data_IF_000068836824
#
_entry.id   IF_000068836824
#
_cell.length_a   1.000
_cell.length_b   1.000
_cell.length_c   1.000
_cell.angle_alpha   90.00
_cell.angle_beta   90.00
_cell.angle_gamma   90.00
#
_symmetry.space_group_name_H-M   'P 1'
#
loop_
_entity.id
_entity.type
_entity.pdbx_description
1 polymer ?
#
# COMPACT_ATOMS: atom_id res chain seq x y z
N UNK A 1 17.75 35.35 23.39
CA UNK A 1 17.21 34.93 24.02
C UNK A 1 17.80 32.81 23.80
N UNK A 2 18.00 33.07 25.05
CA UNK A 2 19.16 31.73 25.35
C UNK A 2 18.36 30.58 25.61
N UNK A 3 18.23 29.31 24.90
CA UNK A 3 18.00 28.36 25.60
C UNK A 3 19.41 27.57 25.92
N UNK A 4 19.15 27.22 27.33
CA UNK A 4 20.38 26.37 28.07
C UNK A 4 19.99 25.06 28.19
N UNK A 5 20.41 23.98 27.40
CA UNK A 5 20.50 22.61 27.80
C UNK A 5 21.42 22.29 29.00
N UNK A 6 20.69 21.36 29.79
CA UNK A 6 21.51 21.22 30.91
C UNK A 6 21.53 20.04 30.44
N UNK A 7 22.89 19.55 30.26
CA UNK A 7 23.23 18.28 30.57
C UNK A 7 23.67 17.80 32.48
N UNK A 8 22.66 16.95 32.51
CA UNK A 8 23.12 16.45 33.96
C UNK A 8 24.30 15.88 33.85
N UNK A 9 25.63 15.90 34.70
CA UNK A 9 26.51 14.59 34.85
C UNK A 9 26.34 13.88 36.15
N UNK A 10 26.78 12.72 35.51
CA UNK A 10 26.49 11.71 36.74
C UNK A 10 28.06 10.75 36.70
N UNK A 11 28.78 10.72 37.23
CA UNK A 11 29.87 10.46 37.60
C UNK A 11 29.69 9.49 38.68
N UNK A 12 30.56 8.25 38.04
CA UNK A 12 31.07 7.03 39.09
C UNK A 12 29.86 6.13 40.27
N UNK A 13 29.61 4.77 40.22
CA UNK A 13 29.66 4.00 41.23
C UNK A 13 30.39 3.00 40.69
N UNK A 14 31.47 2.27 40.95
CA UNK A 14 32.68 1.60 40.68
C UNK A 14 31.88 0.03 41.26
N UNK A 15 32.06 -0.74 40.87
CA UNK A 15 32.02 -2.39 41.52
C UNK A 15 32.17 -3.43 40.78
N UNK A 16 33.66 -4.10 41.66
CA UNK A 16 34.04 -4.86 40.24
C UNK A 16 33.28 -6.15 40.55
N UNK A 17 33.58 -7.00 39.36
CA UNK A 17 33.69 -7.88 39.01
C UNK A 17 33.91 -8.79 37.79
N UNK A 18 34.43 -9.82 37.27
CA UNK A 18 34.21 -10.96 36.26
C UNK A 18 34.93 -10.33 34.83
N UNK A 19 35.87 -11.02 34.94
CA UNK A 19 36.78 -11.09 33.65
C UNK A 19 35.61 -11.97 32.26
N UNK A 20 35.62 -11.27 31.58
CA UNK A 20 35.19 -12.08 30.12
C UNK A 20 35.06 -10.64 29.43
N UNK A 21 36.63 -10.28 28.50
CA UNK A 21 36.26 -9.99 27.85
C UNK A 21 37.00 -9.87 26.22
N UNK A 22 36.52 -11.21 25.97
CA UNK A 22 37.11 -11.36 24.65
C UNK A 22 35.68 -11.28 23.48
N UNK A 23 34.38 -11.47 23.70
CA UNK A 23 33.23 -11.43 23.02
C UNK A 23 32.68 -9.90 22.91
N UNK A 24 33.01 -9.09 23.99
CA UNK A 24 32.18 -7.63 24.03
C UNK A 24 33.43 -6.66 22.57
N UNK A 25 34.21 -6.87 22.13
CA UNK A 25 35.23 -6.13 21.00
C UNK A 25 34.52 -6.12 20.37
N UNK A 26 34.18 -7.64 19.21
CA UNK A 26 33.86 -7.64 18.11
C UNK A 26 32.17 -7.00 17.43
N UNK A 27 31.34 -7.08 18.93
CA UNK A 27 30.29 -6.29 17.92
C UNK A 27 30.01 -5.19 18.26
N UNK A 28 30.97 -4.33 19.12
CA UNK A 28 31.01 -2.81 18.77
C UNK A 28 31.73 -2.10 17.33
N UNK A 29 32.50 -3.10 17.08
CA UNK A 29 33.42 -2.68 15.33
C UNK A 29 31.93 -2.91 14.52
N UNK A 30 31.28 -4.22 14.61
CA UNK A 30 30.10 -4.31 13.43
C UNK A 30 29.13 -2.77 13.57
N UNK A 31 28.65 -3.12 14.81
CA UNK A 31 27.49 -1.68 15.08
C UNK A 31 28.57 -0.13 14.34
N UNK A 32 29.70 0.17 14.46
CA UNK A 32 30.72 0.78 13.37
C UNK A 32 30.05 0.84 12.12
N UNK A 33 30.56 -0.21 11.66
CA UNK A 33 30.24 -0.63 10.40
C UNK A 33 29.25 -0.29 9.68
N UNK A 34 28.33 -0.65 10.50
CA UNK A 34 26.90 -0.99 9.98
C UNK A 34 26.58 0.30 9.82
N UNK A 35 26.85 1.68 10.98
CA UNK A 35 25.72 2.98 10.81
C UNK A 35 27.07 3.56 10.30
N UNK A 36 27.97 3.63 9.57
CA UNK A 36 29.16 4.18 8.38
C UNK A 36 28.27 3.66 7.14
N UNK A 37 28.19 2.65 6.95
CA UNK A 37 27.60 2.36 5.62
C UNK A 37 26.08 2.50 5.33
N UNK A 38 25.12 2.59 6.10
CA UNK A 38 24.37 3.79 6.11
C UNK A 38 24.17 4.92 5.90
N UNK A 39 25.27 5.82 6.39
CA UNK A 39 25.45 7.04 6.58
C UNK A 39 26.05 7.32 5.14
N UNK A 40 26.93 6.37 4.55
CA UNK A 40 27.17 6.79 3.10
C UNK A 40 25.89 6.24 2.32
N UNK A 41 25.13 5.24 2.24
CA UNK A 41 24.24 5.01 1.43
C UNK A 41 23.21 6.16 1.37
N UNK A 42 22.75 6.62 2.41
CA UNK A 42 21.97 8.14 2.77
C UNK A 42 22.66 8.84 1.72
N UNK A 43 23.94 9.54 1.94
CA UNK A 43 24.38 10.46 1.23
C UNK A 43 24.43 10.40 0.26
N UNK A 44 24.94 8.84 -0.74
CA UNK A 44 24.96 8.28 -1.90
C UNK A 44 23.45 8.65 -2.43
N UNK A 45 22.56 8.24 -1.87
CA UNK A 45 20.71 8.88 -2.62
C UNK A 45 20.69 10.02 -3.01
N UNK A 46 21.67 11.08 -2.29
CA UNK A 46 21.37 12.11 -2.29
C UNK A 46 22.39 13.17 -3.41
N UNK A 47 23.44 12.72 -3.62
CA UNK A 47 24.03 12.84 -4.97
C UNK A 47 24.53 11.98 -5.58
N UNK A 48 23.96 11.09 -6.13
CA UNK A 48 23.45 10.18 -7.32
C UNK A 48 22.65 11.19 -8.30
N UNK A 49 23.54 11.18 -9.41
CA UNK A 49 22.91 11.85 -10.60
C UNK A 49 21.70 11.20 -10.84
N UNK A 50 20.32 11.96 -11.39
CA UNK A 50 19.28 10.80 -12.01
C UNK A 50 19.57 10.43 -13.49
N UNK A 51 19.50 8.62 -12.97
CA UNK A 51 19.77 8.35 -14.30
C UNK A 51 19.51 9.13 -15.47
N UNK A 52 20.45 9.23 -17.00
CA UNK A 52 20.04 9.98 -17.86
C UNK A 52 18.74 9.16 -18.53
N UNK A 53 17.83 9.73 -18.81
CA UNK A 53 16.92 9.45 -19.60
C UNK A 53 16.90 8.01 -20.59
N UNK A 54 17.02 6.85 -21.03
CA UNK A 54 17.29 6.44 -22.07
C UNK A 54 16.70 7.02 -23.38
N UNK A 55 17.70 7.55 -23.98
CA UNK A 55 17.38 8.18 -25.62
C UNK A 55 16.86 7.58 -26.32
N UNK A 56 15.57 8.32 -26.75
CA UNK A 56 14.50 7.31 -28.20
C UNK A 56 15.27 7.03 -28.80
N UNK A 57 15.38 5.94 -29.18
CA UNK A 57 16.09 4.87 -30.23
C UNK A 57 14.49 5.34 -31.33
N UNK A 58 14.33 5.60 -31.94
CA UNK A 58 13.45 5.39 -33.09
C UNK A 58 14.01 4.05 -34.05
N UNK A 59 12.60 3.20 -33.85
CA UNK A 59 13.32 2.34 -34.58
C UNK A 59 13.48 2.42 -36.43
N UNK A 60 14.05 2.16 -37.54
CA UNK A 60 13.97 2.40 -38.66
C UNK A 60 13.08 1.13 -39.25
N UNK A 61 12.08 1.81 -40.14
CA UNK A 61 11.77 0.82 -41.31
C UNK A 61 12.19 -0.27 -41.92
N UNK A 62 12.35 -1.24 -42.28
CA UNK A 62 12.29 -1.86 -43.43
C UNK A 62 12.29 -3.24 -43.39
N UNK A 63 11.13 -3.98 -43.76
CA UNK A 63 11.32 -4.97 -45.06
C UNK A 63 11.67 -6.57 -45.18
N UNK A 64 11.06 -7.28 -45.54
CA UNK A 64 11.05 -8.08 -46.62
C UNK A 64 10.27 -9.41 -46.16
N UNK A 65 9.37 -10.26 -46.73
CA UNK A 65 8.46 -11.43 -46.78
C UNK A 65 9.47 -12.32 -46.98
N UNK A 66 8.30 -13.71 -46.58
CA UNK A 66 8.17 -14.30 -47.59
C UNK A 66 6.45 -15.05 -47.81
N UNK A 67 5.72 -14.80 -48.67
CA UNK A 67 4.63 -15.81 -48.91
C UNK A 67 4.52 -16.86 -49.31
N UNK A 68 4.32 -18.12 -48.61
CA UNK A 68 3.54 -19.11 -49.78
C UNK A 68 2.14 -19.58 -49.73
N UNK A 69 1.55 -19.48 -50.52
CA UNK A 69 0.35 -20.17 -51.34
C UNK A 69 -0.94 -21.02 -50.52
N UNK A 70 -2.22 -20.31 -50.76
CA UNK A 70 -3.42 -20.82 -50.86
C UNK A 70 -3.36 -21.54 -52.45
N UNK A 71 -3.74 -22.82 -52.34
CA UNK A 71 -5.55 -22.95 -52.19
C UNK A 71 -5.62 -24.48 -52.19
N UNK A 72 -6.80 -24.67 -51.06
CA UNK A 72 -7.95 -25.97 -51.77
C UNK A 72 -8.95 -25.99 -50.63
N UNK A 73 -9.91 -25.52 -51.27
CA UNK A 73 -11.51 -25.43 -50.94
C UNK A 73 -12.10 -27.25 -51.10
N UNK A 74 -12.79 -27.85 -50.40
CA UNK A 74 -13.86 -28.68 -50.70
C UNK A 74 -15.17 -27.94 -49.98
N UNK A 75 -16.19 -27.60 -51.21
CA UNK A 75 -17.27 -27.51 -50.57
C UNK A 75 -18.20 -29.14 -50.79
N UNK A 76 -19.39 -29.19 -50.90
CA UNK A 76 -20.38 -29.36 -49.34
C UNK A 76 -20.93 -30.82 -49.46
N UNK A 77 -20.97 -31.51 -48.34
CA UNK A 77 -22.03 -32.85 -48.11
C UNK A 77 -23.13 -32.69 -47.20
N UNK A 78 -24.46 -33.09 -47.95
CA UNK A 78 -25.46 -32.49 -47.41
C UNK A 78 -26.27 -33.79 -46.44
N UNK A 79 -27.28 -33.99 -45.28
CA UNK A 79 -27.84 -35.26 -44.66
C UNK A 79 -27.08 -35.48 -43.22
N UNK A 80 -27.79 -35.63 -42.41
CA UNK A 80 -29.05 -35.79 -41.81
C UNK A 80 -29.55 -35.65 -40.81
N UNK A 81 -30.63 -35.33 -40.42
CA UNK A 81 -31.45 -35.13 -39.49
C UNK A 81 -30.77 -35.95 -38.14
N UNK A 82 -30.26 -34.86 -36.73
CA UNK A 82 -31.30 -35.65 -35.40
C UNK A 82 -31.68 -34.29 -34.62
N UNK A 83 -33.08 -34.21 -34.74
CA UNK A 83 -33.75 -33.84 -33.67
C UNK A 83 -33.81 -33.95 -32.18
N UNK A 84 -33.53 -33.89 -31.31
CA UNK A 84 -34.39 -34.33 -29.91
C UNK A 84 -35.22 -33.29 -29.76
N UNK A 85 -36.33 -33.75 -29.67
CA UNK A 85 -37.59 -32.91 -28.78
C UNK A 85 -37.39 -32.49 -27.23
N UNK A 86 -38.32 -30.74 -27.51
CA UNK A 86 -38.72 -30.89 -26.88
C UNK A 86 -38.27 -30.10 -25.25
N UNK A 87 -37.83 -28.81 -25.57
CA UNK A 87 -37.67 -27.90 -24.82
C UNK A 87 -38.57 -26.85 -24.88
N UNK A 88 -39.39 -26.69 -23.53
CA UNK A 88 -41.01 -25.75 -23.44
C UNK A 88 -40.03 -24.38 -24.07
N UNK A 89 -40.54 -23.71 -24.60
CA UNK A 89 -39.63 -22.10 -24.76
C UNK A 89 -39.79 -21.73 -23.20
N UNK A 90 -38.87 -21.41 -22.78
CA UNK A 90 -38.50 -20.70 -22.07
C UNK A 90 -38.77 -18.88 -22.32
N UNK A 91 -39.47 -18.57 -21.97
CA UNK A 91 -39.61 -17.06 -22.10
C UNK A 91 -38.57 -16.37 -22.45
N UNK A 92 -38.12 -15.70 -23.43
CA UNK A 92 -36.66 -14.99 -23.54
C UNK A 92 -36.76 -13.71 -23.35
N UNK A 93 -35.86 -14.10 -21.56
CA UNK A 93 -35.93 -12.82 -20.91
C UNK A 93 -35.41 -12.03 -21.72
N UNK A 94 -36.26 -11.16 -21.80
CA UNK A 94 -35.70 -9.52 -22.93
C UNK A 94 -34.57 -8.82 -22.36
N UNK A 95 -32.91 -9.22 -22.72
CA UNK A 95 -31.95 -8.58 -22.54
C UNK A 95 -32.11 -7.07 -23.09
N UNK A 96 -32.60 -6.37 -21.54
CA UNK A 96 -32.86 -4.83 -21.96
C UNK A 96 -31.57 -4.63 -21.66
N UNK A 97 -30.91 -4.17 -23.15
CA UNK A 97 -29.60 -3.38 -22.82
C UNK A 97 -29.57 -2.00 -22.94
N UNK A 98 -29.01 -2.10 -21.32
CA UNK A 98 -29.54 -0.80 -21.26
C UNK A 98 -28.58 -0.38 -21.63
N UNK A 99 -28.73 0.75 -22.29
CA UNK A 99 -28.34 2.07 -22.72
C UNK A 99 -27.32 2.81 -21.84
N UNK A 100 -25.77 2.65 -22.54
CA UNK A 100 -24.55 4.06 -21.60
C UNK A 100 -25.84 5.25 -21.28
N UNK A 101 -25.53 5.80 -20.36
CA UNK A 101 -25.96 6.96 -19.50
C UNK A 101 -24.54 8.12 -19.84
N UNK A 102 -24.36 8.24 -21.02
CA UNK A 102 -23.91 8.93 -21.48
C UNK A 102 -23.61 10.68 -20.53
N UNK A 103 -22.49 11.41 -20.45
CA UNK A 103 -22.50 12.81 -19.83
C UNK A 103 -22.16 13.44 -21.08
N UNK A 104 -22.78 14.56 -20.52
CA UNK A 104 -22.98 15.71 -21.69
C UNK A 104 -21.10 15.80 -21.98
N UNK A 105 -20.90 16.54 -23.29
CA UNK A 105 -20.40 16.70 -24.32
C UNK A 105 -19.14 17.61 -23.84
N UNK A 106 -17.68 17.31 -23.56
CA UNK A 106 -16.93 17.48 -22.87
C UNK A 106 -16.52 17.29 -21.35
N UNK A 107 -17.83 16.70 -20.72
CA UNK A 107 -17.68 15.79 -19.54
C UNK A 107 -17.11 14.26 -19.33
N UNK A 108 -15.96 14.28 -18.55
CA UNK A 108 -15.79 13.28 -18.29
C UNK A 108 -15.64 12.90 -17.04
N UNK A 109 -15.30 11.33 -16.53
CA UNK A 109 -14.94 10.68 -15.09
C UNK A 109 -13.79 10.21 -15.47
N UNK A 110 -12.87 10.20 -13.91
CA UNK A 110 -11.79 9.19 -14.01
C UNK A 110 -12.23 7.99 -13.84
N UNK A 111 -11.64 7.29 -14.45
CA UNK A 111 -11.70 5.65 -13.88
C UNK A 111 -10.91 5.22 -12.88
N UNK A 112 -10.02 6.19 -12.23
CA UNK A 112 -8.59 5.49 -11.48
C UNK A 112 -8.16 7.11 -10.72
N UNK A 113 -7.47 6.69 -9.66
CA UNK A 113 -6.99 7.63 -8.85
C UNK A 113 -5.71 8.24 -9.30
N UNK A 114 -5.67 9.64 -9.93
CA UNK A 114 -5.10 10.59 -10.51
C UNK A 114 -4.44 11.36 -9.23
N UNK A 115 -2.94 11.93 -9.38
CA UNK A 115 -2.39 12.57 -8.32
C UNK A 115 -1.86 14.23 -9.13
N UNK A 116 -1.98 15.36 -8.61
CA UNK A 116 -0.94 16.08 -9.12
C UNK A 116 -0.26 16.43 -8.02
N UNK A 117 0.81 17.17 -8.56
CA UNK A 117 1.91 17.60 -7.60
C UNK A 117 1.99 19.19 -7.67
N UNK A 118 1.88 19.55 -6.65
CA UNK A 118 2.23 21.00 -6.62
C UNK A 118 2.63 21.70 -5.33
N UNK A 119 3.27 22.85 -5.47
CA UNK A 119 4.32 23.14 -4.35
C UNK A 119 4.20 23.14 -2.93
N UNK A 120 2.83 23.15 -2.91
CA UNK A 120 2.37 23.14 -1.55
C UNK A 120 2.14 21.49 -0.97
N UNK A 121 2.37 20.29 -1.64
CA UNK A 121 1.88 19.00 -1.77
C UNK A 121 1.54 18.27 -3.15
N UNK A 122 0.93 17.25 -2.29
CA UNK A 122 0.04 16.36 -3.41
C UNK A 122 -1.48 16.24 -3.32
N UNK A 123 -1.99 16.44 -4.36
CA UNK A 123 -3.75 16.40 -4.35
C UNK A 123 -4.03 15.26 -5.15
N UNK A 124 -4.86 14.27 -4.44
CA UNK A 124 -5.13 13.40 -5.47
C UNK A 124 -6.88 13.64 -5.25
N UNK A 125 -7.10 13.04 -6.58
CA UNK A 125 -8.41 13.15 -7.19
C UNK A 125 -8.76 11.39 -7.85
N UNK A 126 -10.16 11.31 -6.87
CA UNK A 126 -10.68 10.21 -6.51
C UNK A 126 -11.28 9.32 -8.15
N UNK A 127 -11.31 8.29 -8.03
CA UNK A 127 -12.13 7.74 -8.76
C UNK A 127 -14.25 8.19 -8.86
N UNK A 128 -14.60 8.11 -9.97
CA UNK A 128 -15.62 8.79 -10.73
C UNK A 128 -15.62 10.53 -10.10
N UNK A 129 -14.37 11.18 -10.14
CA UNK A 129 -14.24 12.17 -10.01
C UNK A 129 -14.54 13.04 -11.59
N UNK A 130 -15.63 13.84 -11.93
CA UNK A 130 -15.83 15.04 -13.00
C UNK A 130 -14.83 15.68 -13.33
N UNK A 131 -14.68 15.77 -14.62
CA UNK A 131 -13.49 16.47 -15.11
C UNK A 131 -13.99 17.06 -16.57
N UNK A 132 -13.66 18.30 -16.65
CA UNK A 132 -14.06 18.86 -17.65
C UNK A 132 -12.63 18.71 -18.99
N UNK A 133 -12.89 17.92 -20.20
CA UNK A 133 -11.73 17.90 -21.42
C UNK A 133 -11.74 19.15 -21.76
N UNK A 134 -10.08 19.47 -21.14
CA UNK A 134 -9.41 21.04 -21.90
C UNK A 134 -8.53 20.31 -23.62
N UNK A 135 -7.83 19.31 -23.53
CA UNK A 135 -7.02 19.46 -24.82
C UNK A 135 -7.16 17.40 -24.63
N UNK A 136 -7.75 16.87 -26.26
CA UNK A 136 -7.70 15.33 -26.32
C UNK A 136 -6.82 15.10 -27.03
N UNK A 137 -5.60 14.51 -26.18
CA UNK A 137 -4.61 14.21 -26.77
C UNK A 137 -4.50 12.39 -27.14
N UNK A 138 -4.04 11.06 -27.80
CA UNK A 138 -3.57 10.67 -28.01
C UNK A 138 -2.10 10.18 -27.37
N UNK A 139 -1.53 9.06 -26.74
CA UNK A 139 -2.36 9.03 -25.30
C UNK A 139 -2.58 9.20 -24.45
N UNK A 140 -1.99 10.65 -24.05
CA UNK A 140 -2.88 11.59 -22.91
C UNK A 140 -3.44 12.73 -23.15
N UNK A 141 -4.78 13.03 -22.37
CA UNK A 141 -5.70 14.30 -22.30
C UNK A 141 -5.58 15.26 -21.23
N UNK A 142 -5.62 16.13 -21.26
CA UNK A 142 -5.55 17.39 -20.30
C UNK A 142 -7.02 17.57 -20.06
N UNK A 143 -7.07 17.27 -18.69
CA UNK A 143 -8.69 17.99 -17.70
C UNK A 143 -8.27 19.10 -16.76
N UNK A 144 -9.50 19.16 -16.59
CA UNK A 144 -10.02 20.29 -15.48
C UNK A 144 -11.24 19.83 -14.25
N UNK A 145 -10.52 19.91 -12.72
CA UNK A 145 -11.63 19.78 -12.40
C UNK A 145 -12.75 21.33 -11.80
N UNK A 146 -12.05 22.04 -12.77
CA UNK A 146 -12.41 23.86 -12.11
C UNK A 146 -11.47 24.20 -11.49
N UNK A 147 -10.66 23.70 -11.11
CA UNK A 147 -9.69 24.63 -9.97
C UNK A 147 -8.29 24.41 -10.19
N UNK A 148 -7.79 23.01 -11.06
CA UNK A 148 -6.56 22.45 -11.01
C UNK A 148 -7.21 21.76 -12.51
N UNK A 149 -5.52 21.90 -13.54
CA UNK A 149 -5.29 21.21 -14.87
C UNK A 149 -4.19 20.11 -14.58
N UNK A 150 -4.68 19.33 -15.30
CA UNK A 150 -3.96 18.05 -14.95
C UNK A 150 -3.62 16.71 -16.55
N UNK A 151 -2.72 16.53 -16.23
CA UNK A 151 -2.74 15.53 -17.38
C UNK A 151 -2.84 13.78 -17.19
N UNK A 152 -4.13 13.74 -18.14
CA UNK A 152 -4.35 11.72 -17.38
C UNK A 152 -3.74 11.18 -18.43
N UNK A 153 -4.00 9.73 -18.25
CA UNK A 153 -4.07 8.73 -19.72
C UNK A 153 -5.54 9.06 -20.32
N UNK A 154 -5.60 8.77 -21.85
CA UNK A 154 -6.94 8.79 -21.92
C UNK A 154 -7.67 7.69 -21.98
N UNK A 155 -7.23 6.27 -21.59
CA UNK A 155 -8.10 5.55 -21.01
C UNK A 155 -8.59 5.50 -19.75
N UNK A 156 -7.80 6.27 -18.98
CA UNK A 156 -8.23 6.21 -17.82
C UNK A 156 -9.33 7.77 -17.21
N UNK A 157 -9.81 8.09 -18.55
CA UNK A 157 -11.47 8.70 -19.05
C UNK A 157 -12.69 7.98 -19.34
N UNK A 158 -13.35 8.22 -18.58
CA UNK A 158 -14.77 7.86 -19.49
C UNK A 158 -16.00 9.07 -19.16
N UNK A 159 -16.59 8.80 -20.42
CA UNK A 159 -17.65 9.54 -20.46
C UNK A 159 -19.05 9.33 -19.30
N UNK A 160 -18.99 7.69 -19.72
CA UNK A 160 -20.04 7.02 -19.13
C UNK A 160 -20.42 7.17 -18.00
N UNK A 161 -21.93 7.41 -17.52
CA UNK A 161 -21.86 7.74 -15.54
C UNK A 161 -22.15 6.46 -14.99
N UNK A 162 -22.24 5.20 -15.63
CA UNK A 162 -22.50 3.59 -15.04
C UNK A 162 -21.00 3.53 -14.83
N UNK A 163 -20.34 3.12 -15.62
CA UNK A 163 -18.99 3.21 -15.25
C UNK A 163 -18.15 4.01 -14.61
N UNK A 164 -18.89 5.11 -13.99
CA UNK A 164 -17.55 5.84 -13.54
C UNK A 164 -18.69 6.17 -11.95
N UNK A 165 -20.12 5.90 -11.96
CA UNK A 165 -20.60 5.61 -10.75
C UNK A 165 -20.00 4.19 -10.39
N UNK A 166 -19.61 3.22 -10.58
CA UNK A 166 -19.36 1.68 -10.53
C UNK A 166 -17.85 1.91 -10.02
N UNK A 167 -16.91 2.86 -10.62
CA UNK A 167 -15.38 2.85 -10.19
C UNK A 167 -15.59 3.55 -8.81
N UNK A 168 -16.47 4.81 -8.33
CA UNK A 168 -16.52 5.27 -7.48
C UNK A 168 -16.88 4.35 -5.98
N UNK A 169 -18.05 3.34 -6.89
CA UNK A 169 -18.55 2.67 -5.90
C UNK A 169 -17.59 1.87 -5.67
N UNK A 170 -16.39 1.49 -6.27
CA UNK A 170 -15.63 -0.15 -5.72
C UNK A 170 -14.66 0.69 -5.21
N UNK A 171 -13.99 2.20 -5.16
CA UNK A 171 -13.06 2.73 -4.44
C UNK A 171 -13.48 2.84 -3.09
N UNK A 172 -14.76 3.74 -3.35
CA UNK A 172 -15.19 3.52 -1.62
C UNK A 172 -15.57 2.39 -0.65
N UNK A 173 -15.43 0.92 -1.62
CA UNK A 173 -16.26 0.24 -0.88
C UNK A 173 -14.46 -0.15 -0.46
N UNK A 174 -13.71 0.05 -1.20
CA UNK A 174 -12.07 -0.49 -1.24
C UNK A 174 -11.03 0.26 0.30
N UNK A 175 -11.61 1.62 0.40
CA UNK A 175 -11.27 2.33 1.36
C UNK A 175 -12.15 1.67 2.78
N UNK A 176 -13.43 1.53 2.84
CA UNK A 176 -13.96 1.09 4.16
C UNK A 176 -13.78 -0.45 4.40
N UNK A 177 -13.30 -1.19 3.62
CA UNK A 177 -12.51 -2.46 4.22
C UNK A 177 -10.92 -2.33 4.62
N UNK A 178 -10.26 -1.21 4.17
CA UNK A 178 -8.95 -0.56 4.72
C UNK A 178 -9.33 -0.30 6.18
N UNK A 179 -10.20 0.80 6.44
CA UNK A 179 -10.53 1.59 7.76
C UNK A 179 -10.99 0.33 8.37
N UNK A 180 -12.02 -0.13 8.32
CA UNK A 180 -12.15 -1.17 9.37
C UNK A 180 -10.67 -2.27 9.65
N UNK A 181 -10.45 -3.05 9.08
CA UNK A 181 -9.16 -3.72 9.01
C UNK A 181 -8.35 -2.74 9.58
N UNK A 182 -7.61 -1.76 10.13
CA UNK A 182 -7.15 -0.92 11.07
C UNK A 182 -8.25 -0.57 12.17
N UNK A 183 -8.80 -0.36 12.45
CA UNK A 183 -10.37 -0.11 13.31
C UNK A 183 -9.76 -1.37 14.30
N UNK A 184 -9.79 -2.62 13.64
CA UNK A 184 -9.43 -4.09 14.44
C UNK A 184 -8.02 -4.33 14.90
N UNK A 185 -6.86 -3.81 14.32
CA UNK A 185 -5.48 -3.63 14.54
C UNK A 185 -5.71 -2.94 15.51
N UNK A 186 -5.91 -1.48 15.48
CA UNK A 186 -5.62 -0.88 16.78
C UNK A 186 -6.45 -1.47 18.03
N UNK A 187 -8.04 -1.58 18.17
CA UNK A 187 -8.43 -2.57 19.11
C UNK A 187 -7.60 -3.87 19.58
N UNK A 188 -6.75 -4.37 19.00
CA UNK A 188 -6.05 -5.72 19.42
C UNK A 188 -4.78 -4.80 20.16
N UNK A 189 -4.06 -4.23 19.23
CA UNK A 189 -2.67 -3.05 20.10
C UNK A 189 -3.34 -3.20 21.47
N UNK A 190 -4.58 -2.39 21.79
CA UNK A 190 -4.86 -1.70 22.91
C UNK A 190 -5.10 -2.47 23.60
N UNK A 191 -5.80 -3.45 23.28
CA UNK A 191 -6.12 -4.71 24.09
C UNK A 191 -4.89 -5.53 24.47
N UNK A 192 -3.88 -5.62 24.06
CA UNK A 192 -2.64 -5.87 24.55
C UNK A 192 -2.07 -5.41 25.36
N UNK A 193 -1.95 -4.06 25.15
CA UNK A 193 -0.88 -3.31 25.63
C UNK A 193 -2.04 -3.05 27.75
N UNK A 194 -3.25 -3.15 27.29
CA UNK A 194 -3.65 -3.08 28.96
C UNK A 194 -3.70 -4.18 29.17
N UNK A 195 -3.22 -5.36 28.86
CA UNK A 195 -3.41 -6.88 29.16
C UNK A 195 -1.84 -6.63 30.00
N UNK A 196 -0.94 -6.05 28.77
CA UNK A 196 0.65 -6.64 29.32
C UNK A 196 0.81 -5.19 30.83
N UNK A 197 -0.22 -4.50 30.89
CA UNK A 197 0.02 -3.30 31.93
C UNK A 197 -0.57 -4.24 33.16
N UNK A 198 -1.67 -4.62 32.80
CA UNK A 198 -2.24 -5.49 33.97
C UNK A 198 -1.61 -6.57 34.69
N UNK A 199 -0.84 -7.44 33.47
CA UNK A 199 0.23 -8.45 33.83
C UNK A 199 1.51 -7.95 34.82
N UNK A 200 1.72 -6.94 34.73
CA UNK A 200 3.10 -6.54 35.30
C UNK A 200 2.72 -5.63 36.83
N UNK A 201 1.47 -5.43 36.80
CA UNK A 201 0.66 -4.55 37.97
C UNK A 201 0.32 -6.04 38.88
N UNK A 202 0.19 -7.01 38.75
CA UNK A 202 0.08 -8.40 39.29
C UNK A 202 1.05 -8.58 39.63
N UNK A 203 2.12 -8.70 38.97
CA UNK A 203 3.82 -9.42 39.22
C UNK A 203 4.04 -8.44 40.28
N UNK A 204 3.92 -7.22 40.17
CA UNK A 204 4.74 -5.80 41.36
C UNK A 204 4.10 -6.49 42.70
N UNK A 205 2.51 -6.38 42.50
CA UNK A 205 1.85 -7.06 43.84
C UNK A 205 1.92 -7.97 44.60
N UNK A 206 2.37 -9.38 44.07
CA UNK A 206 2.64 -10.40 44.34
C UNK A 206 3.95 -10.57 44.97
N UNK A 207 4.95 -9.63 44.22
CA UNK A 207 6.34 -9.98 44.88
C UNK A 207 6.33 -8.33 45.92
N UNK A 208 5.43 -7.78 46.57
CA UNK A 208 5.46 -6.72 47.49
C UNK A 208 4.93 -8.12 48.79
N UNK A 209 3.77 -8.52 48.48
CA UNK A 209 3.32 -9.81 49.26
C UNK A 209 4.55 -10.59 50.49
N UNK A 210 5.08 -11.03 49.09
CA UNK A 210 6.06 -12.36 49.35
C UNK A 210 7.40 -11.64 50.16
N UNK A 211 7.93 -10.62 50.04
CA UNK A 211 9.10 -10.00 50.78
C UNK A 211 8.50 -9.86 52.37
N UNK A 212 7.37 -9.84 52.70
CA UNK A 212 6.83 -9.19 54.04
C UNK A 212 6.54 -10.79 54.82
N UNK A 213 6.39 -11.49 54.50
CA UNK A 213 6.99 -12.68 55.97
C UNK A 213 8.19 -12.59 56.68
N UNK A 214 7.92 -11.91 58.26
CA UNK A 214 9.27 -11.84 58.84
C UNK A 214 9.52 -13.58 59.21
N UNK A 215 10.64 -14.45 58.70
CA UNK A 215 11.16 -15.26 59.08
C UNK A 215 11.49 -15.62 60.45
N UNK A 216 10.51 -15.96 61.12
CA UNK A 216 10.21 -16.31 62.44
C UNK A 216 11.77 -17.58 62.60
N UNK A 217 12.85 -17.23 62.87
CA UNK A 217 13.56 -18.15 63.39
C UNK A 217 13.41 -18.92 64.39
N UNK A 218 13.18 -20.41 64.32
CA UNK A 218 12.36 -21.00 65.97
C UNK A 218 13.53 -21.43 67.04
N UNK A 219 13.42 -20.64 67.71
CA UNK A 219 14.53 -20.70 68.68
C UNK A 219 14.62 -21.86 69.19
N UNK A 220 15.92 -22.47 68.89
CA UNK A 220 16.33 -24.04 69.70
C UNK A 220 15.68 -24.72 71.03
N UNK A 221 15.37 -25.56 71.69
CA UNK A 221 14.59 -25.33 73.11
C UNK A 221 16.19 -25.81 73.55
N UNK A 222 16.39 -25.13 74.86
CA UNK A 222 17.15 -25.02 75.81
C UNK A 222 17.18 -26.78 76.55
N UNK A 223 17.44 -27.42 76.64
CA UNK A 223 17.69 -28.60 77.26
C UNK A 223 18.45 -28.41 78.89
N UNK A 224 17.52 -28.56 79.74
CA UNK A 224 17.90 -28.64 81.16
C UNK A 224 18.47 -29.96 81.36
#
# INVERSE_FOLDING_TARGET
>A
MNFFIAFGSYSLIGSRFGSNSSLFLGMKIILGIIAAAIVGYLAWRWFAPAPAQPAVVHPPAQRSSPRPAAPTRPSPAKGLAAQPRGVKPTPARSVVVKQPRLAPEGTYFLLQRASLKTDSGVIGFAPGTKVTMIDKGDPMSTVSDGQYQFTVPSPQLTNDLDIAANAAKSDYASQVQIADSIGKSIREYEKQQRDALAASEKEKAQKKTGKGAPSRSPTPPQRR
#
